data_IF_490034544552
#
_entry.id   IF_490034544552
#
_cell.length_a   1.000
_cell.length_b   1.000
_cell.length_c   1.000
_cell.angle_alpha   90.00
_cell.angle_beta   90.00
_cell.angle_gamma   90.00
#
_symmetry.space_group_name_H-M   'P 1'
#
loop_
_entity.id
_entity.type
_entity.pdbx_description
1 polymer ?
#
# COMPACT_ATOMS: atom_id res chain seq x y z
N UNK A 1 -6.91 5.83 26.00
CA UNK A 1 -5.88 4.15 26.23
C UNK A 1 -5.25 3.73 24.75
N UNK A 2 -3.48 4.29 24.46
CA UNK A 2 -3.21 3.27 23.26
C UNK A 2 -3.05 1.51 23.52
N UNK A 3 -3.55 0.96 22.44
CA UNK A 3 -3.66 -0.56 22.60
C UNK A 3 -2.25 -0.99 23.26
N UNK A 4 -2.02 -1.74 24.29
CA UNK A 4 -0.85 -2.67 24.00
C UNK A 4 -0.03 -2.76 23.14
N UNK A 5 1.09 -2.12 23.27
CA UNK A 5 2.72 -2.76 22.06
C UNK A 5 2.60 -4.26 21.96
N UNK A 6 1.73 -4.88 20.88
CA UNK A 6 1.81 -6.08 20.83
C UNK A 6 2.85 -6.53 20.88
N UNK A 7 3.67 -7.77 21.79
CA UNK A 7 4.81 -7.95 21.51
C UNK A 7 5.46 -8.49 20.72
N UNK A 8 6.96 -8.23 20.54
CA UNK A 8 7.68 -8.36 19.78
C UNK A 8 7.58 -9.53 19.04
N UNK A 9 6.93 -10.09 17.49
CA UNK A 9 7.74 -11.67 16.98
C UNK A 9 8.38 -11.92 16.42
N UNK A 10 9.16 -12.64 16.40
CA UNK A 10 10.43 -13.04 15.95
C UNK A 10 10.56 -14.18 15.19
N UNK A 11 11.32 -14.29 13.97
CA UNK A 11 11.28 -15.22 13.16
C UNK A 11 12.75 -15.20 12.47
N UNK A 12 13.21 -16.63 12.51
CA UNK A 12 14.99 -16.66 11.88
C UNK A 12 14.28 -17.36 10.44
N UNK A 13 15.17 -16.66 9.33
CA UNK A 13 15.01 -17.71 7.83
C UNK A 13 16.45 -17.89 7.40
N UNK A 14 16.48 -18.48 6.74
CA UNK A 14 17.89 -18.90 5.87
C UNK A 14 18.54 -17.48 5.51
N UNK A 15 19.83 -17.24 5.11
CA UNK A 15 20.01 -15.82 4.85
C UNK A 15 20.13 -15.95 3.10
N UNK A 16 19.48 -17.23 2.08
CA UNK A 16 19.52 -16.66 0.64
C UNK A 16 17.78 -16.53 0.60
N UNK A 17 16.78 -16.42 1.56
CA UNK A 17 15.85 -16.03 1.46
C UNK A 17 15.40 -14.20 1.48
N UNK A 18 14.93 -13.69 0.67
CA UNK A 18 14.64 -12.07 0.48
C UNK A 18 13.59 -11.70 0.75
N UNK A 19 12.63 -12.79 1.21
CA UNK A 19 11.37 -12.04 1.40
C UNK A 19 10.63 -13.24 2.71
N UNK A 20 8.90 -12.34 3.20
CA UNK A 20 8.75 -13.26 4.21
C UNK A 20 7.14 -12.85 4.57
N UNK A 21 6.23 -13.67 4.56
CA UNK A 21 4.80 -12.96 4.66
C UNK A 21 4.07 -13.43 6.08
N UNK A 22 4.31 -11.96 7.21
CA UNK A 22 4.29 -12.15 8.21
C UNK A 22 2.13 -11.78 8.14
N UNK A 23 1.87 -13.17 8.37
CA UNK A 23 0.37 -13.73 8.94
C UNK A 23 -0.57 -13.82 10.42
N UNK A 24 -1.98 -13.24 10.68
CA UNK A 24 -1.99 -12.62 11.67
C UNK A 24 -2.09 -11.70 12.35
N UNK A 25 -1.72 -10.63 11.26
CA UNK A 25 -1.46 -9.62 12.27
C UNK A 25 -3.18 -8.80 12.47
N UNK A 26 -2.62 -7.44 13.03
CA UNK A 26 -4.26 -6.70 13.22
C UNK A 26 -4.64 -5.63 12.06
N UNK A 27 -5.58 -5.50 11.82
CA UNK A 27 -6.24 -4.75 10.58
C UNK A 27 -6.03 -3.16 10.75
N UNK A 28 -5.49 -2.34 10.07
CA UNK A 28 -5.76 -0.75 9.86
C UNK A 28 -4.31 -1.05 11.24
N UNK A 29 -3.30 -1.22 11.45
CA UNK A 29 -2.15 -0.98 12.37
C UNK A 29 -0.69 -1.38 11.79
N UNK A 30 -0.27 -0.04 12.77
CA UNK A 30 1.25 0.56 12.23
C UNK A 30 2.20 -0.65 12.89
N UNK A 31 2.90 -1.50 11.80
CA UNK A 31 3.99 -2.21 12.52
C UNK A 31 5.50 -1.96 11.88
N UNK A 32 6.28 -1.37 13.45
CA UNK A 32 7.45 -2.00 12.90
C UNK A 32 8.35 -3.05 12.51
N UNK A 33 8.97 -3.22 10.74
CA UNK A 33 9.66 -4.43 11.02
C UNK A 33 10.76 -3.73 10.94
N UNK A 34 11.83 -4.78 11.39
CA UNK A 34 13.39 -5.12 11.41
C UNK A 34 13.85 -6.40 10.99
N UNK A 35 14.80 -6.08 9.77
CA UNK A 35 15.17 -7.30 9.18
C UNK A 35 16.88 -6.88 9.64
N UNK A 36 17.25 -8.13 9.74
CA UNK A 36 18.97 -8.11 10.79
C UNK A 36 19.60 -9.54 10.17
N UNK A 37 20.71 -8.94 9.19
CA UNK A 37 21.71 -9.99 8.64
C UNK A 37 22.89 -10.65 10.15
N UNK A 38 22.69 -11.87 10.36
CA UNK A 38 23.25 -12.52 11.44
C UNK A 38 24.62 -13.39 10.59
N UNK A 39 25.74 -13.36 11.29
CA UNK A 39 26.93 -13.97 11.25
C UNK A 39 27.07 -14.74 12.40
N UNK A 40 26.82 -16.23 12.60
CA UNK A 40 27.38 -16.80 14.13
C UNK A 40 26.42 -16.11 14.87
N UNK A 41 24.77 -16.11 14.73
CA UNK A 41 24.37 -15.01 15.71
C UNK A 41 25.07 -14.26 16.42
N UNK A 42 25.83 -13.36 15.21
CA UNK A 42 26.01 -11.95 15.63
C UNK A 42 25.13 -11.23 14.45
N UNK A 43 24.87 -10.22 14.80
CA UNK A 43 24.36 -9.12 14.14
C UNK A 43 25.34 -8.29 13.43
N UNK A 44 25.40 -8.35 11.80
CA UNK A 44 26.01 -7.93 10.89
C UNK A 44 25.55 -6.55 11.16
N UNK A 45 24.35 -6.78 10.27
CA UNK A 45 23.48 -5.39 9.51
C UNK A 45 22.19 -5.20 10.16
N UNK A 46 21.43 -4.28 10.37
CA UNK A 46 19.98 -4.00 10.21
C UNK A 46 19.71 -2.92 9.62
N UNK A 47 18.24 -3.16 9.11
CA UNK A 47 17.39 -2.33 8.26
C UNK A 47 15.94 -2.32 8.70
N UNK A 48 15.44 -1.53 9.25
CA UNK A 48 13.76 -1.04 9.97
C UNK A 48 12.96 -0.25 8.77
N UNK A 49 11.52 -0.56 9.33
CA UNK A 49 10.65 0.00 8.26
C UNK A 49 8.98 0.35 8.71
N UNK A 50 8.36 1.34 8.74
CA UNK A 50 7.63 1.07 9.66
C UNK A 50 6.15 1.22 8.41
N UNK A 51 4.75 0.02 8.51
CA UNK A 51 4.25 -0.19 7.37
C UNK A 51 3.00 -0.58 8.49
N UNK A 52 2.03 -0.09 7.58
CA UNK A 52 0.48 -0.08 8.31
C UNK A 52 0.11 -1.66 7.32
N UNK A 53 -1.21 -2.16 8.07
CA UNK A 53 -1.65 -3.29 7.50
C UNK A 53 -2.95 -2.37 6.79
N UNK A 54 -3.72 -3.17 5.78
CA UNK A 54 -5.08 -2.87 5.24
C UNK A 54 -6.35 -2.93 5.71
N UNK A 55 -7.18 -2.15 5.63
CA UNK A 55 -9.03 -2.43 6.28
C UNK A 55 -8.66 -4.16 4.93
N UNK A 56 -8.83 -5.05 5.67
CA UNK A 56 -9.99 -6.38 4.96
C UNK A 56 -11.44 -5.57 5.61
N UNK A 57 -12.23 -5.29 4.73
CA UNK A 57 -13.56 -5.28 4.32
C UNK A 57 -14.14 -6.69 4.28
N UNK A 58 -14.88 -7.14 5.32
CA UNK A 58 -15.43 -8.40 5.39
C UNK A 58 -14.36 -9.31 4.45
N UNK A 59 -14.34 -11.00 4.83
CA UNK A 59 -14.50 -11.74 3.73
C UNK A 59 -15.01 -12.03 2.84
N UNK A 60 -14.61 -11.39 1.14
CA UNK A 60 -15.37 -11.55 0.08
C UNK A 60 -14.87 -12.67 -0.70
N UNK A 61 -15.58 -13.02 -1.73
CA UNK A 61 -15.04 -13.95 -3.17
C UNK A 61 -13.47 -13.66 -3.91
N UNK A 62 -13.01 -12.41 -3.11
CA UNK A 62 -12.14 -12.20 -3.85
C UNK A 62 -10.86 -11.94 -2.76
N UNK A 63 -11.20 -12.72 -1.70
CA UNK A 63 -9.94 -12.89 -0.53
C UNK A 63 -8.56 -13.21 -1.12
N UNK A 64 -8.20 -13.27 -2.25
CA UNK A 64 -6.55 -13.69 -3.02
C UNK A 64 -6.48 -12.63 -3.61
N UNK A 65 -7.55 -11.67 -3.82
CA UNK A 65 -7.03 -9.99 -4.20
C UNK A 65 -6.18 -9.42 -3.44
N UNK A 66 -5.26 -9.36 -3.37
CA UNK A 66 -4.37 -8.36 -2.46
C UNK A 66 -4.74 -6.95 -2.64
N UNK A 67 -4.54 -5.99 -1.64
CA UNK A 67 -4.74 -4.62 -1.93
C UNK A 67 -3.84 -3.72 -2.87
N UNK A 68 -4.34 -3.01 -3.11
CA UNK A 68 -3.53 -2.24 -4.09
C UNK A 68 -2.25 -1.16 -3.21
N UNK A 69 -1.49 -1.49 -4.06
CA UNK A 69 0.05 -1.21 -3.22
C UNK A 69 0.59 0.38 -3.77
N UNK A 70 1.94 0.65 -2.87
CA UNK A 70 2.50 2.08 -3.65
C UNK A 70 1.45 3.04 -3.78
N UNK A 71 1.07 3.65 -2.93
CA UNK A 71 0.23 5.06 -3.23
C UNK A 71 1.06 6.12 -2.85
N UNK A 72 1.53 7.01 -4.15
CA UNK A 72 2.56 8.05 -4.27
C UNK A 72 1.95 9.48 -4.90
N UNK A 73 1.86 10.21 -4.45
CA UNK A 73 1.93 11.55 -4.77
C UNK A 73 2.76 11.85 -6.03
N UNK A 74 1.93 11.95 -7.07
CA UNK A 74 2.61 12.70 -8.62
C UNK A 74 3.12 14.37 -8.53
N UNK A 75 1.88 14.74 -8.20
CA UNK A 75 1.58 16.56 -8.57
C UNK A 75 1.25 17.18 -7.76
N UNK A 76 1.02 17.94 -6.93
CA UNK A 76 0.57 19.18 -6.08
C UNK A 76 -0.15 20.34 -6.49
N UNK A 77 -0.79 21.00 -6.34
CA UNK A 77 -1.18 22.79 -6.21
C UNK A 77 -1.95 23.23 -4.94
N UNK A 78 -1.74 24.79 -5.37
CA UNK A 78 -2.89 25.26 -4.09
C UNK A 78 -4.20 24.52 -3.88
N UNK A 79 -4.90 24.10 -4.99
CA UNK A 79 -6.23 23.32 -4.83
C UNK A 79 -6.43 22.26 -5.36
N UNK A 80 -5.03 21.55 -5.94
CA UNK A 80 -5.05 19.95 -6.38
C UNK A 80 -4.41 19.31 -5.70
N UNK A 81 -4.30 17.35 -5.74
CA UNK A 81 -3.25 16.60 -5.67
C UNK A 81 -4.13 15.91 -6.70
N UNK A 82 -2.61 14.79 -7.59
CA UNK A 82 -2.87 14.17 -7.90
C UNK A 82 -2.32 12.87 -7.40
N UNK A 83 -2.46 11.60 -6.80
CA UNK A 83 -2.53 10.65 -6.64
C UNK A 83 -2.09 9.79 -7.48
N UNK A 84 -1.35 8.49 -7.80
CA UNK A 84 -1.09 7.00 -8.27
C UNK A 84 -0.52 5.97 -7.14
N UNK A 85 -1.12 4.64 -7.59
CA UNK A 85 -0.52 3.71 -6.87
C UNK A 85 -0.99 2.01 -7.88
N UNK A 86 -0.35 1.36 -7.28
CA UNK A 86 0.17 -0.14 -8.25
C UNK A 86 -1.65 -1.16 -7.64
N UNK A 87 -2.28 -1.09 -8.65
CA UNK A 87 -2.83 -2.94 -8.77
C UNK A 87 -2.79 -3.69 -9.11
N UNK A 88 -3.13 -4.06 -7.94
CA UNK A 88 -3.01 -6.27 -7.41
C UNK A 88 -2.85 -6.18 -8.91
N UNK A 89 -2.19 -7.70 -9.11
CA UNK A 89 -1.51 -8.35 -10.09
C UNK A 89 -2.98 -9.64 -10.08
N UNK A 90 -3.73 -9.50 -11.36
CA UNK A 90 -4.81 -10.28 -11.70
C UNK A 90 -4.16 -11.24 -12.70
N UNK A 91 -3.71 -12.52 -12.66
CA UNK A 91 -3.15 -13.30 -13.37
C UNK A 91 -3.88 -14.00 -14.35
N UNK A 92 -5.02 -14.27 -14.04
CA UNK A 92 -5.70 -15.40 -14.35
C UNK A 92 -7.25 -14.10 -15.10
N UNK A 93 -7.63 -14.30 -16.90
CA UNK A 93 -8.13 -13.88 -17.10
C UNK A 93 -9.74 -13.68 -16.53
N UNK A 94 -10.26 -14.66 -16.62
CA UNK A 94 -11.74 -14.68 -16.17
C UNK A 94 -11.77 -14.18 -14.70
N UNK A 95 -10.75 -13.34 -13.98
CA UNK A 95 -11.38 -12.31 -12.77
C UNK A 95 -10.69 -11.12 -13.30
N UNK A 96 -10.13 -10.65 -14.33
CA UNK A 96 -9.76 -9.38 -14.72
C UNK A 96 -11.42 -7.81 -14.41
N UNK A 97 -12.54 -8.98 -14.81
CA UNK A 97 -13.36 -8.11 -14.65
C UNK A 97 -14.65 -8.05 -12.78
N UNK A 98 -13.51 -8.35 -11.95
CA UNK A 98 -14.48 -8.64 -10.91
C UNK A 98 -14.11 -6.94 -10.37
N UNK A 99 -13.12 -6.96 -10.89
CA UNK A 99 -12.39 -5.24 -9.64
C UNK A 99 -13.07 -4.35 -10.60
N UNK A 100 -13.99 -3.89 -10.16
CA UNK A 100 -14.77 -3.03 -11.29
C UNK A 100 -14.00 -1.30 -11.33
N UNK A 101 -14.25 -1.00 -10.02
CA UNK A 101 -13.71 0.17 -9.54
C UNK A 101 -13.47 0.42 -8.27
N UNK A 102 -12.28 1.73 -8.08
CA UNK A 102 -11.48 2.00 -7.15
C UNK A 102 -12.46 3.09 -6.29
N UNK A 103 -12.40 2.87 -4.74
CA UNK A 103 -13.10 3.85 -3.79
C UNK A 103 -11.84 4.83 -3.29
N UNK A 104 -11.67 6.28 -4.04
CA UNK A 104 -10.94 6.64 -3.16
C UNK A 104 -11.20 7.97 -2.61
N UNK A 105 -10.80 8.34 -1.22
CA UNK A 105 -11.39 9.21 -0.57
C UNK A 105 -10.35 9.65 0.02
N UNK A 106 -10.47 11.43 0.26
CA UNK A 106 -9.62 12.74 0.63
C UNK A 106 -10.46 13.26 1.81
N UNK A 107 -9.89 13.13 2.93
CA UNK A 107 -9.95 14.73 3.75
C UNK A 107 -9.29 15.46 4.25
N UNK A 108 -9.39 16.41 4.70
CA UNK A 108 -8.22 17.66 5.71
C UNK A 108 -7.77 16.91 6.73
N UNK A 109 -6.83 16.69 6.96
CA UNK A 109 -6.17 16.28 8.41
C UNK A 109 -5.69 17.49 9.19
N UNK A 110 -5.82 17.33 10.11
CA UNK A 110 -5.21 18.82 11.41
C UNK A 110 -3.85 18.03 11.72
N UNK A 111 -2.87 19.05 11.15
CA UNK A 111 -1.33 18.74 11.48
C UNK A 111 -1.23 18.33 12.91
N UNK A 112 -1.90 19.12 14.02
CA UNK A 112 -1.15 19.14 15.34
C UNK A 112 -1.72 18.00 15.57
N UNK A 113 -3.19 17.77 16.03
CA UNK A 113 -4.34 16.79 16.53
C UNK A 113 -4.42 15.41 15.36
N UNK A 114 -3.64 15.56 14.62
CA UNK A 114 -4.48 14.24 13.55
C UNK A 114 -5.75 13.73 13.50
N UNK A 115 -6.41 14.83 13.44
CA UNK A 115 -8.04 14.64 13.12
C UNK A 115 -8.29 14.61 12.07
N UNK A 116 -8.96 13.58 11.61
CA UNK A 116 -9.15 13.93 9.77
C UNK A 116 -10.41 14.50 10.33
N UNK A 117 -10.86 15.83 9.62
CA UNK A 117 -12.09 16.26 9.15
C UNK A 117 -13.46 15.39 7.83
N UNK A 118 -14.21 16.14 7.24
CA UNK A 118 -14.62 15.72 6.51
C UNK A 118 -13.90 14.85 5.73
N UNK A 119 -14.82 13.61 5.29
CA UNK A 119 -14.37 12.67 3.99
C UNK A 119 -15.52 12.90 2.87
N UNK A 120 -14.72 13.26 1.55
CA UNK A 120 -15.00 13.42 0.06
C UNK A 120 -14.92 12.26 -0.32
N UNK A 121 -16.02 11.47 -0.96
CA UNK A 121 -15.60 10.09 -1.81
C UNK A 121 -15.65 10.24 -3.49
N UNK A 122 -14.32 9.60 -3.94
CA UNK A 122 -14.44 9.81 -5.54
C UNK A 122 -14.56 8.02 -5.88
N UNK A 123 -15.01 8.05 -7.23
CA UNK A 123 -15.42 6.39 -7.87
C UNK A 123 -14.31 6.86 -8.90
N UNK A 124 -13.33 5.82 -9.15
CA UNK A 124 -12.14 5.85 -10.25
C UNK A 124 -12.33 4.22 -10.90
N UNK A 125 -13.04 4.41 -12.32
CA UNK A 125 -13.18 3.53 -13.00
C UNK A 125 -11.88 2.77 -13.42
N UNK A 126 -11.31 1.51 -13.33
CA UNK A 126 -10.38 0.78 -13.51
C UNK A 126 -9.86 1.23 -15.13
N UNK A 127 -10.51 1.35 -16.10
CA UNK A 127 -10.31 1.49 -17.58
C UNK A 127 -9.63 3.06 -17.57
N UNK A 128 -9.64 3.90 -16.64
CA UNK A 128 -9.81 5.00 -17.09
C UNK A 128 -8.06 5.26 -16.67
N UNK A 129 -7.17 4.59 -15.68
CA UNK A 129 -5.85 4.68 -15.34
C UNK A 129 -5.19 4.20 -16.50
N UNK A 130 -5.73 2.79 -17.80
CA UNK A 130 -4.61 2.80 -18.64
C UNK A 130 -4.60 4.01 -19.22
N UNK A 131 -5.73 4.56 -19.89
CA UNK A 131 -5.48 5.94 -20.72
C UNK A 131 -4.51 6.68 -20.22
N UNK A 132 -4.63 7.28 -18.89
CA UNK A 132 -3.42 8.18 -18.65
C UNK A 132 -1.83 7.72 -19.14
N UNK A 133 -1.69 6.17 -18.39
CA UNK A 133 -0.27 5.95 -18.93
C UNK A 133 -0.08 6.04 -19.92
N UNK A 134 -0.76 5.77 -21.35
CA UNK A 134 -0.28 5.87 -22.24
C UNK A 134 -0.14 6.96 -22.93
N UNK A 135 -0.89 8.28 -22.44
CA UNK A 135 -0.69 9.78 -22.89
C UNK A 135 0.41 10.01 -22.29
N UNK A 136 0.92 9.72 -20.98
CA UNK A 136 2.55 10.58 -20.64
C UNK A 136 3.19 9.80 -21.00
N UNK A 137 3.55 8.46 -21.34
CA UNK A 137 4.30 7.72 -22.61
C UNK A 137 4.28 8.50 -23.80
N UNK A 138 3.30 9.03 -24.64
CA UNK A 138 3.76 9.32 -25.50
C UNK A 138 3.85 10.84 -25.40
N UNK A 139 3.81 11.98 -24.47
CA UNK A 139 4.62 12.94 -24.43
C UNK A 139 5.48 13.24 -24.09
N UNK A 140 6.37 12.47 -23.19
CA UNK A 140 7.57 11.87 -23.21
C UNK A 140 8.47 11.75 -24.77
N UNK A 141 8.06 11.79 -25.32
CA UNK A 141 8.41 11.18 -26.77
C UNK A 141 8.47 12.33 -27.58
N UNK A 142 7.88 13.80 -27.67
CA UNK A 142 7.94 14.84 -28.19
C UNK A 142 7.95 16.15 -27.89
N UNK A 143 9.57 16.03 -27.03
CA UNK A 143 10.06 17.16 -26.38
C UNK A 143 11.56 17.10 -26.73
N UNK A 144 12.19 16.39 -27.97
CA UNK A 144 13.53 16.79 -28.28
C UNK A 144 13.33 16.82 -29.47
#
# INVERSE_FOLDING_TARGET
MAAPLETAKRYDTPGSQTDYHFKGLNPITLYNITVRGLQDNKSKWTISGTFATTDKTEPTELDWLGPPTDLRLIEKSDTMLHVTWTPPDIFEPEYRDLLTHYRVTIAPVDEYTMKMGPRKNYTVMGWWLIIYRKIFRVLDYMAN
#
